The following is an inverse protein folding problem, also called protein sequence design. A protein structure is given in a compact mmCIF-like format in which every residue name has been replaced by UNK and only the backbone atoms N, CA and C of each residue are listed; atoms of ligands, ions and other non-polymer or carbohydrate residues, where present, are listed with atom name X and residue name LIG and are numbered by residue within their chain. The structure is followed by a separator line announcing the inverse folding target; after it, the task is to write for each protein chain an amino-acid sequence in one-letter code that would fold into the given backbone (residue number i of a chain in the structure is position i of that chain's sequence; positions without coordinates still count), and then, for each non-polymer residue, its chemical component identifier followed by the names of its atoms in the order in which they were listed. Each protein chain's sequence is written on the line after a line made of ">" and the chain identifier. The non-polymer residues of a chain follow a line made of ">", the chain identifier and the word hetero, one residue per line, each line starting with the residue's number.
data_IF_221750203623
#
_entry.id   IF_221750203623
#
_cell.length_a   1.000
_cell.length_b   1.000
_cell.length_c   1.000
_cell.angle_alpha   90.00
_cell.angle_beta   90.00
_cell.angle_gamma   90.00
#
_symmetry.space_group_name_H-M   'P 1'
#
loop_
_entity.id
_entity.type
_entity.pdbx_description
1 polymer ?
#
# COMPACT_ATOMS: atom_id res chain seq x y z
N UNK A 1 0.24 -28.62 31.70
CA UNK A 1 -0.76 -28.42 30.66
C UNK A 1 -1.14 -27.17 29.96
N UNK A 2 -0.49 -26.55 28.77
CA UNK A 2 -0.73 -25.28 28.30
C UNK A 2 -1.90 -24.64 28.01
N UNK A 3 -2.24 -24.20 29.05
CA UNK A 3 -3.45 -23.25 28.85
C UNK A 3 -3.46 -23.04 27.19
N UNK A 4 -2.67 -22.83 26.20
CA UNK A 4 -3.19 -22.63 25.08
C UNK A 4 -4.02 -24.00 24.40
N UNK A 5 -3.64 -25.03 24.78
CA UNK A 5 -3.89 -26.59 24.23
C UNK A 5 -5.24 -27.06 24.54
N UNK A 6 -5.54 -26.23 25.83
CA UNK A 6 -6.96 -26.00 26.10
C UNK A 6 -7.51 -25.20 25.48
N UNK A 7 -7.40 -24.13 25.21
CA UNK A 7 -8.22 -23.16 24.55
C UNK A 7 -8.03 -23.91 22.90
N UNK A 8 -7.35 -24.44 22.49
CA UNK A 8 -7.52 -24.98 21.26
C UNK A 8 -8.77 -25.96 21.33
N UNK A 9 -8.44 -26.91 22.26
CA UNK A 9 -9.16 -27.94 22.14
C UNK A 9 -10.73 -27.86 22.21
N UNK A 10 -11.43 -26.73 23.25
CA UNK A 10 -12.44 -26.02 23.24
C UNK A 10 -13.19 -25.50 21.91
N UNK A 11 -12.15 -24.94 21.32
CA UNK A 11 -12.50 -23.99 20.46
C UNK A 11 -12.85 -25.23 18.89
N UNK A 12 -12.20 -26.11 19.03
CA UNK A 12 -12.30 -27.49 18.09
C UNK A 12 -13.93 -27.65 18.16
N UNK A 13 -13.79 -28.28 19.73
CA UNK A 13 -15.23 -28.73 19.89
C UNK A 13 -16.51 -27.93 19.75
N UNK A 14 -16.78 -26.86 19.83
CA UNK A 14 -17.18 -25.90 19.62
C UNK A 14 -17.88 -25.55 18.04
N UNK A 15 -16.66 -25.64 17.55
CA UNK A 15 -16.97 -25.20 15.86
C UNK A 15 -17.42 -26.74 15.98
N UNK A 16 -16.66 -27.69 15.85
CA UNK A 16 -16.98 -29.03 15.34
C UNK A 16 -18.66 -29.39 16.15
N UNK A 17 -18.90 -28.94 17.05
CA UNK A 17 -20.65 -29.18 18.00
C UNK A 17 -21.64 -27.72 16.73
N UNK A 18 -20.82 -26.45 16.50
CA UNK A 18 -21.72 -25.82 15.29
C UNK A 18 -22.23 -26.52 14.05
N UNK A 19 -20.86 -26.69 13.87
CA UNK A 19 -20.86 -27.44 12.35
C UNK A 19 -21.95 -28.78 12.54
N UNK A 20 -22.00 -29.82 13.08
CA UNK A 20 -22.68 -31.22 13.25
C UNK A 20 -24.23 -30.35 13.33
N UNK A 21 -24.16 -29.35 14.59
CA UNK A 21 -25.84 -28.58 14.24
C UNK A 21 -26.42 -28.15 13.06
N UNK A 22 -25.65 -27.30 12.65
CA UNK A 22 -25.85 -26.44 10.97
C UNK A 22 -26.15 -27.99 10.01
N UNK A 23 -25.68 -29.17 10.14
CA UNK A 23 -25.61 -30.24 9.37
C UNK A 23 -26.94 -30.85 10.00
N UNK A 24 -27.05 -31.39 11.14
CA UNK A 24 -28.55 -32.09 11.40
C UNK A 24 -29.65 -30.54 11.36
N UNK A 25 -28.96 -29.36 11.04
CA UNK A 25 -30.52 -28.32 10.99
C UNK A 25 -30.50 -28.42 9.25
N UNK A 26 -29.23 -28.61 8.04
CA UNK A 26 -29.71 -28.56 6.67
C UNK A 26 -29.72 -29.99 6.76
N UNK A 27 -29.98 -30.72 6.53
CA UNK A 27 -30.24 -32.78 6.31
C UNK A 27 -32.16 -32.55 6.94
N UNK A 28 -32.37 -32.14 8.36
CA UNK A 28 -33.79 -31.83 8.09
C UNK A 28 -34.65 -31.20 7.15
N UNK A 29 -33.90 -29.66 6.84
CA UNK A 29 -34.21 -29.00 5.93
C UNK A 29 -34.46 -29.23 4.65
N UNK A 30 -33.33 -29.94 4.06
CA UNK A 30 -33.51 -30.90 2.91
C UNK A 30 -33.95 -32.04 2.39
N UNK A 31 -34.43 -32.58 3.76
CA UNK A 31 -35.27 -33.85 3.53
C UNK A 31 -36.97 -33.34 3.49
N UNK A 32 -37.20 -32.01 4.28
CA UNK A 32 -38.84 -30.99 3.98
C UNK A 32 -38.59 -30.41 2.80
N UNK A 33 -37.59 -30.09 2.09
CA UNK A 33 -37.14 -29.58 0.40
C UNK A 33 -37.60 -30.71 -0.31
N UNK A 34 -36.77 -32.01 -0.10
CA UNK A 34 -37.70 -33.17 -0.67
C UNK A 34 -38.90 -33.76 -0.82
N UNK A 35 -39.15 -33.74 -0.04
CA UNK A 35 -41.23 -33.79 0.62
C UNK A 35 -41.92 -32.50 -0.17
N UNK A 36 -40.91 -31.63 -0.34
CA UNK A 36 -41.93 -30.16 -1.06
C UNK A 36 -41.56 -30.44 -2.71
N UNK A 37 -40.38 -31.07 -3.20
CA UNK A 37 -39.86 -31.19 -4.35
C UNK A 37 -41.16 -32.30 -5.38
N UNK A 38 -41.53 -33.18 -4.43
CA UNK A 38 -42.84 -34.11 -5.56
C UNK A 38 -44.17 -33.10 -5.77
N UNK A 39 -44.35 -31.81 -5.34
CA UNK A 39 -45.79 -31.47 -5.40
C UNK A 39 -45.81 -29.88 -6.83
N UNK A 40 -44.56 -29.68 -7.03
CA UNK A 40 -44.42 -28.20 -7.43
C UNK A 40 -44.04 -28.33 -9.39
N UNK A 41 -44.39 -27.55 -9.83
CA UNK A 41 -44.23 -27.82 -11.02
C UNK A 41 -43.03 -26.75 -11.48
N UNK A 42 -42.10 -27.50 -12.45
CA UNK A 42 -40.68 -26.89 -12.89
C UNK A 42 -40.33 -25.38 -12.71
N UNK A 43 -41.38 -24.27 -13.27
CA UNK A 43 -41.56 -23.37 -13.31
C UNK A 43 -41.11 -22.78 -11.85
N UNK A 44 -41.98 -22.99 -10.89
CA UNK A 44 -42.16 -22.71 -9.64
C UNK A 44 -40.77 -22.97 -8.39
N UNK A 45 -40.30 -24.51 -9.26
CA UNK A 45 -38.76 -25.22 -8.89
C UNK A 45 -37.56 -23.79 -8.88
N UNK A 46 -37.53 -23.21 -10.20
CA UNK A 46 -36.48 -22.46 -10.99
C UNK A 46 -36.35 -21.15 -9.82
N UNK A 47 -38.00 -20.28 -9.47
CA UNK A 47 -38.11 -19.33 -8.53
C UNK A 47 -37.40 -19.30 -7.46
N UNK A 48 -37.74 -20.50 -6.82
CA UNK A 48 -37.52 -21.10 -5.16
C UNK A 48 -36.42 -21.11 -5.16
N UNK A 49 -35.26 -22.15 -6.14
CA UNK A 49 -34.34 -22.27 -5.82
C UNK A 49 -33.51 -20.78 -6.43
N UNK A 50 -33.45 -19.74 -7.38
CA UNK A 50 -33.11 -18.87 -7.34
C UNK A 50 -33.38 -17.92 -5.97
N UNK A 51 -34.58 -17.79 -5.43
CA UNK A 51 -34.49 -17.05 -4.06
C UNK A 51 -34.00 -17.44 -3.13
N UNK A 52 -33.86 -18.99 -2.85
CA UNK A 52 -33.09 -19.35 -1.94
C UNK A 52 -31.65 -19.51 -1.67
N UNK A 53 -31.15 -19.51 -3.23
CA UNK A 53 -30.04 -19.08 -3.68
C UNK A 53 -29.54 -18.06 -3.19
N UNK A 54 -30.20 -17.10 -3.84
CA UNK A 54 -29.90 -15.89 -3.85
C UNK A 54 -29.41 -15.48 -2.08
N UNK A 55 -30.81 -15.55 -0.99
CA UNK A 55 -30.95 -15.22 0.21
C UNK A 55 -29.79 -16.17 0.83
N UNK A 56 -29.37 -17.07 0.57
CA UNK A 56 -28.53 -17.89 1.38
C UNK A 56 -27.02 -17.54 0.78
N UNK A 57 -27.23 -16.82 -0.16
CA UNK A 57 -26.16 -15.90 -0.82
C UNK A 57 -25.28 -14.75 0.35
N UNK A 58 -26.23 -14.38 -0.09
CA UNK A 58 -26.69 -12.81 0.90
C UNK A 58 -26.40 -12.93 2.13
N UNK A 59 -26.72 -14.35 3.03
CA UNK A 59 -26.52 -14.63 4.06
C UNK A 59 -25.29 -14.65 4.56
N UNK A 60 -24.32 -15.81 3.52
CA UNK A 60 -23.35 -16.37 3.55
C UNK A 60 -22.29 -14.99 3.71
N UNK A 61 -22.64 -14.29 2.84
CA UNK A 61 -21.64 -12.95 2.08
C UNK A 61 -21.49 -12.23 3.15
N UNK A 62 -22.81 -11.45 3.75
CA UNK A 62 -22.92 -10.13 5.00
C UNK A 62 -22.68 -11.40 6.09
N UNK A 63 -23.39 -12.33 6.44
CA UNK A 63 -23.37 -12.81 7.74
C UNK A 63 -21.91 -13.63 8.14
N UNK A 64 -21.49 -14.49 7.79
CA UNK A 64 -20.04 -15.00 7.67
C UNK A 64 -18.95 -14.11 7.27
N UNK A 65 -19.41 -13.11 6.10
CA UNK A 65 -18.04 -11.87 6.22
C UNK A 65 -18.41 -10.96 7.21
N UNK A 66 -19.24 -10.63 8.51
CA UNK A 66 -19.51 -9.85 9.17
C UNK A 66 -18.84 -10.56 10.46
N UNK A 67 -19.00 -11.95 10.51
CA UNK A 67 -18.64 -13.24 11.89
C UNK A 67 -16.92 -13.01 11.40
N UNK A 68 -16.34 -13.05 10.40
CA UNK A 68 -15.26 -13.04 10.08
C UNK A 68 -14.51 -11.57 10.27
N UNK A 69 -15.16 -10.85 10.09
CA UNK A 69 -14.79 -9.51 10.44
C UNK A 69 -15.13 -8.80 12.19
N UNK A 70 -15.97 -9.23 12.62
CA UNK A 70 -16.10 -8.90 13.98
C UNK A 70 -15.58 -9.70 14.84
N UNK A 71 -15.00 -10.97 14.74
CA UNK A 71 -14.44 -12.03 15.69
C UNK A 71 -13.09 -12.47 14.95
N UNK A 72 -11.83 -11.88 15.90
CA UNK A 72 -10.41 -12.17 15.83
C UNK A 72 -10.47 -13.82 15.79
N UNK A 73 -10.97 -14.37 16.49
CA UNK A 73 -10.87 -16.14 16.60
C UNK A 73 -11.65 -16.77 15.80
N UNK A 74 -12.56 -16.36 14.83
CA UNK A 74 -13.26 -16.76 13.39
C UNK A 74 -12.33 -16.43 12.62
N UNK A 75 -11.71 -14.88 12.31
CA UNK A 75 -10.76 -15.01 11.65
C UNK A 75 -9.39 -15.56 11.50
N UNK A 76 -9.08 -15.81 12.43
CA UNK A 76 -7.80 -16.38 12.93
C UNK A 76 -8.13 -18.03 12.92
N UNK A 77 -9.19 -18.40 12.55
CA UNK A 77 -9.68 -20.20 12.94
C UNK A 77 -9.99 -19.91 11.02
N UNK A 78 -10.48 -19.37 10.25
CA UNK A 78 -10.72 -19.57 8.70
C UNK A 78 -9.41 -19.07 8.17
N UNK A 79 -8.49 -18.43 8.58
CA UNK A 79 -6.70 -18.16 7.81
C UNK A 79 -6.45 -19.46 8.39
N UNK A 80 -6.42 -20.03 9.39
CA UNK A 80 -5.29 -20.96 9.99
C UNK A 80 -5.71 -22.23 9.17
N UNK A 81 -7.39 -22.35 8.53
CA UNK A 81 -7.41 -23.41 7.82
C UNK A 81 -7.17 -22.65 6.72
N UNK A 82 -8.16 -22.23 6.04
CA UNK A 82 -7.98 -21.75 4.36
C UNK A 82 -6.48 -20.54 3.86
N UNK A 83 -5.57 -20.44 5.08
CA UNK A 83 -4.42 -20.25 5.02
C UNK A 83 -3.82 -20.62 3.43
N UNK A 84 -3.83 -22.53 3.87
CA UNK A 84 -3.03 -22.74 2.73
C UNK A 84 -3.54 -22.88 1.07
N UNK A 85 -5.11 -22.04 1.64
CA UNK A 85 -5.96 -22.30 0.03
C UNK A 85 -5.44 -20.85 -0.78
N UNK A 86 -5.35 -19.95 0.63
CA UNK A 86 -5.24 -18.58 0.05
C UNK A 86 -4.11 -17.86 -0.14
N UNK A 87 -2.95 -18.21 0.72
CA UNK A 87 -1.94 -17.92 1.08
C UNK A 87 -1.41 -18.24 -0.72
N UNK A 88 -2.01 -18.75 -1.63
CA UNK A 88 -1.41 -18.97 -3.08
C UNK A 88 -2.32 -18.50 -4.02
N UNK A 89 -3.28 -17.32 -3.70
CA UNK A 89 -3.54 -16.54 -4.97
C UNK A 89 -2.29 -15.47 -5.04
N UNK A 90 -1.75 -15.87 -5.97
CA UNK A 90 -0.41 -15.07 -6.51
C UNK A 90 -0.77 -14.15 -6.49
N UNK A 91 0.26 -12.95 -5.73
CA UNK A 91 -0.15 -11.31 -6.12
C UNK A 91 -0.10 -10.92 -7.52
N UNK A 92 -0.36 -11.66 -8.13
CA UNK A 92 -0.10 -11.59 -9.67
C UNK A 92 -2.19 -11.15 -9.33
N UNK A 93 -2.77 -11.23 -9.60
CA UNK A 93 -3.90 -10.72 -9.61
C UNK A 93 -4.21 -9.45 -9.47
N UNK A 94 -3.97 -8.74 -10.53
CA UNK A 94 -4.14 -6.98 -10.38
C UNK A 94 -5.98 -6.97 -11.28
N UNK A 95 -6.31 -5.92 -10.63
CA UNK A 95 -5.97 -5.29 -10.13
C UNK A 95 -6.05 -4.95 -8.41
N UNK A 96 -5.38 -4.39 -7.46
CA UNK A 96 -5.15 -4.38 -6.20
C UNK A 96 -4.67 -3.09 -5.65
N UNK A 97 -5.06 -2.60 -4.43
CA UNK A 97 -5.01 -2.02 -3.47
C UNK A 97 -4.59 -2.49 -1.87
N UNK A 98 -3.79 -1.95 -1.31
CA UNK A 98 -3.22 -1.95 0.22
C UNK A 98 -3.16 -0.73 0.78
N UNK A 99 -4.01 -0.95 1.97
CA UNK A 99 -3.38 -0.04 3.07
C UNK A 99 -2.57 -0.36 4.19
N UNK A 100 -1.57 -0.06 4.23
CA UNK A 100 -0.83 0.00 5.56
C UNK A 100 -0.58 0.59 6.60
N UNK A 101 -0.73 0.41 7.83
CA UNK A 101 -0.65 1.15 9.33
C UNK A 101 0.67 1.17 9.57
N UNK A 102 0.83 2.11 10.29
CA UNK A 102 2.08 2.50 11.01
C UNK A 102 1.51 2.47 12.48
N UNK A 103 1.67 1.30 13.27
CA UNK A 103 0.69 1.25 14.67
C UNK A 103 2.38 1.35 15.65
N UNK A 104 2.25 2.75 16.76
CA UNK A 104 2.98 2.61 17.58
C UNK A 104 2.74 1.89 18.89
N UNK A 105 3.26 1.18 19.32
CA UNK A 105 2.88 0.52 20.84
C UNK A 105 3.43 1.35 21.77
N UNK A 106 2.82 1.27 23.17
CA UNK A 106 3.00 1.59 24.28
C UNK A 106 4.58 1.83 24.29
N UNK A 107 5.28 0.74 24.27
CA UNK A 107 6.71 1.00 24.43
C UNK A 107 7.96 0.95 23.51
N UNK A 108 7.35 2.27 22.58
CA UNK A 108 7.89 2.95 21.42
C UNK A 108 8.37 1.92 20.50
N UNK A 109 8.14 0.81 19.99
CA UNK A 109 8.08 -0.20 19.13
C UNK A 109 7.19 0.45 18.09
N UNK A 110 7.72 0.20 16.62
CA UNK A 110 6.81 0.50 15.54
C UNK A 110 6.11 -1.11 14.83
N UNK A 111 4.91 -1.14 14.57
CA UNK A 111 4.73 -2.71 13.95
C UNK A 111 3.64 -1.89 12.88
N UNK A 112 3.48 -2.93 12.03
CA UNK A 112 2.93 -2.55 10.82
C UNK A 112 1.37 -3.63 10.42
N UNK A 113 0.41 -2.76 10.28
CA UNK A 113 -0.64 -4.09 10.13
C UNK A 113 -1.31 -3.98 8.61
N UNK A 114 -1.40 -4.54 7.92
CA UNK A 114 -1.65 -4.45 6.43
C UNK A 114 -3.32 -5.28 5.87
N UNK A 115 -3.92 -4.25 5.70
CA UNK A 115 -5.29 -4.56 4.86
C UNK A 115 -5.42 -4.50 3.45
N UNK A 116 -5.34 -5.70 2.59
CA UNK A 116 -5.31 -5.24 0.67
C UNK A 116 -6.90 -5.83 0.81
N UNK A 117 -7.07 -5.25 -0.46
CA UNK A 117 -8.22 -5.46 -1.24
C UNK A 117 -8.13 -5.89 -2.94
N UNK A 118 -8.84 -6.29 -2.94
CA UNK A 118 -9.15 -7.25 -4.14
C UNK A 118 -9.88 -6.22 -5.40
N UNK A 119 -9.53 -5.38 -6.09
CA UNK A 119 -10.47 -4.61 -6.94
C UNK A 119 -10.60 -4.94 -8.23
N UNK A 120 -10.67 -6.61 -8.29
CA UNK A 120 -11.41 -6.97 -9.41
C UNK A 120 -13.12 -7.64 -8.45
N UNK A 121 -13.12 -7.37 -7.37
CA UNK A 121 -14.31 -7.41 -6.77
C UNK A 121 -15.91 -6.78 -7.41
N UNK A 122 -16.46 -6.91 -7.40
CA UNK A 122 -18.15 -6.71 -7.86
C UNK A 122 -17.85 -5.19 -7.63
N UNK A 123 -17.55 -4.66 -5.92
CA UNK A 123 -17.68 -3.26 -5.34
C UNK A 123 -16.67 -2.08 -5.96
N UNK A 124 -15.52 -2.81 -7.04
CA UNK A 124 -14.49 -2.17 -7.13
C UNK A 124 -14.54 -1.71 -8.59
N UNK A 125 -14.89 -3.21 -8.97
CA UNK A 125 -14.88 -3.64 -10.73
C UNK A 125 -15.91 -2.15 -11.72
N UNK A 126 -16.39 -1.72 -11.04
CA UNK A 126 -17.58 -0.80 -11.89
C UNK A 126 -16.99 0.76 -11.96
N UNK A 127 -15.87 0.95 -11.38
CA UNK A 127 -15.28 2.51 -11.10
C UNK A 127 -13.61 2.29 -11.58
N UNK A 128 -13.48 3.21 -12.10
CA UNK A 128 -11.78 3.56 -12.90
C UNK A 128 -10.99 3.98 -11.24
N UNK A 129 -9.80 3.58 -11.53
CA UNK A 129 -8.93 3.66 -10.10
C UNK A 129 -9.05 4.80 -10.00
N UNK A 130 -8.83 6.20 -10.86
CA UNK A 130 -9.38 7.94 -10.26
C UNK A 130 -10.44 8.04 -9.76
N UNK A 131 -11.01 7.11 -9.61
CA UNK A 131 -12.44 6.97 -9.16
C UNK A 131 -12.62 6.62 -7.39
N UNK A 132 -11.69 5.26 -7.52
CA UNK A 132 -11.41 4.34 -6.14
C UNK A 132 -10.48 5.52 -5.44
N UNK A 133 -9.87 6.16 -5.73
CA UNK A 133 -8.38 7.02 -5.23
C UNK A 133 -8.93 7.82 -4.13
N UNK A 134 -9.67 8.76 -4.55
CA UNK A 134 -10.47 9.53 -3.25
C UNK A 134 -11.15 9.12 -2.07
N UNK A 135 -12.16 7.59 -2.69
CA UNK A 135 -12.62 6.30 -1.49
C UNK A 135 -11.01 5.95 -0.44
N UNK A 136 -10.30 6.02 -1.28
CA UNK A 136 -9.15 5.12 -0.22
C UNK A 136 -8.26 6.20 0.41
N UNK A 137 -8.00 7.89 -0.04
CA UNK A 137 -7.56 7.80 0.81
C UNK A 137 -8.59 8.52 2.11
N UNK A 138 -9.87 8.51 1.92
CA UNK A 138 -11.04 8.59 2.75
C UNK A 138 -10.72 7.73 4.27
N UNK A 139 -10.56 7.21 3.44
CA UNK A 139 -10.52 5.22 4.25
C UNK A 139 -9.01 5.90 5.11
N UNK A 140 -8.14 6.22 4.73
CA UNK A 140 -7.15 6.24 5.37
C UNK A 140 -6.97 7.48 6.54
N UNK A 141 -7.24 8.33 6.18
CA UNK A 141 -7.65 9.48 6.84
C UNK A 141 -8.65 9.21 8.21
N UNK A 142 -9.60 8.05 8.16
CA UNK A 142 -10.69 7.99 9.28
C UNK A 142 -10.01 6.83 9.93
N UNK A 143 -9.03 6.34 9.41
CA UNK A 143 -8.15 5.13 10.17
C UNK A 143 -7.50 6.33 10.94
N UNK A 144 -6.60 7.09 10.51
CA UNK A 144 -5.86 7.92 11.26
C UNK A 144 -6.64 8.90 12.44
N UNK A 145 -7.96 9.58 11.90
CA UNK A 145 -8.82 9.98 12.85
C UNK A 145 -9.25 9.25 14.01
N UNK A 146 -9.36 8.20 13.69
CA UNK A 146 -10.26 7.33 14.97
C UNK A 146 -9.34 6.56 15.56
N UNK A 147 -8.02 6.20 15.17
CA UNK A 147 -7.40 5.61 15.90
C UNK A 147 -5.81 6.16 16.51
N UNK A 148 -5.65 6.82 17.76
CA UNK A 148 -4.37 7.58 18.08
C UNK A 148 -3.41 6.93 17.82
N UNK A 149 -3.20 5.39 17.95
CA UNK A 149 -1.61 4.64 18.36
C UNK A 149 -1.07 4.53 16.80
N UNK A 150 -2.33 4.82 15.81
CA UNK A 150 -1.30 5.09 14.32
C UNK A 150 -0.74 6.31 14.22
N UNK A 151 0.58 6.28 13.62
CA UNK A 151 1.33 7.48 13.37
C UNK A 151 0.78 7.71 11.66
N UNK A 152 1.06 6.85 10.29
CA UNK A 152 1.11 6.94 9.80
C UNK A 152 0.03 5.85 8.92
N UNK A 153 -0.40 5.76 7.57
CA UNK A 153 -1.09 5.13 6.71
C UNK A 153 -0.48 5.50 4.97
N UNK A 154 0.08 4.54 5.03
CA UNK A 154 0.49 3.92 3.49
C UNK A 154 -0.56 3.64 2.54
N UNK A 155 -0.80 4.11 1.37
CA UNK A 155 -1.75 3.59 0.36
C UNK A 155 -0.49 3.14 -0.53
N UNK A 156 -1.00 1.73 -0.92
CA UNK A 156 0.04 1.28 -2.11
C UNK A 156 -1.76 0.70 -3.19
N UNK A 157 -1.62 1.35 -4.81
CA UNK A 157 -2.13 0.85 -5.61
C UNK A 157 -1.80 0.37 -6.68
N UNK A 158 -2.13 -1.01 -6.95
CA UNK A 158 -1.47 -1.10 -8.43
C UNK A 158 -2.83 -1.89 -9.68
N UNK A 159 -2.87 -1.33 -10.97
CA UNK A 159 -4.02 -1.39 -11.59
C UNK A 159 -3.65 -2.74 -12.69
N UNK A 160 -2.43 -2.30 -13.10
CA UNK A 160 -1.62 -3.93 -13.48
C UNK A 160 -0.30 -4.36 -13.27
N UNK A 161 0.25 -5.09 -14.04
CA UNK A 161 1.78 -5.57 -14.31
C UNK A 161 2.45 -4.27 -14.52
N UNK A 162 2.16 -4.23 -15.78
CA UNK A 162 2.90 -2.87 -16.38
C UNK A 162 2.84 -1.59 -15.90
N UNK A 163 1.54 -1.06 -15.20
CA UNK A 163 1.27 -0.02 -14.98
C UNK A 163 2.29 0.61 -13.87
N UNK A 164 2.84 0.06 -12.90
CA UNK A 164 3.79 0.61 -12.06
C UNK A 164 2.31 0.11 -10.53
N UNK A 165 3.13 0.10 -9.29
CA UNK A 165 2.69 0.58 -7.72
C UNK A 165 2.86 1.96 -7.44
N UNK A 166 1.16 2.45 -7.39
CA UNK A 166 1.24 3.39 -6.66
C UNK A 166 1.20 4.20 -5.52
N UNK A 167 1.97 4.40 -4.61
CA UNK A 167 2.12 5.17 -3.19
C UNK A 167 1.83 6.34 -2.79
N UNK A 168 1.45 6.26 -2.09
CA UNK A 168 0.78 7.63 -0.81
C UNK A 168 0.79 7.65 0.42
N UNK A 169 1.35 8.59 0.91
CA UNK A 169 1.47 8.55 2.49
C UNK A 169 0.72 9.47 3.37
N UNK A 170 -0.20 9.08 4.64
CA UNK A 170 -1.11 9.98 4.76
C UNK A 170 -0.73 9.59 6.64
N UNK A 171 -0.86 10.85 6.80
CA UNK A 171 -0.65 11.02 8.37
C UNK A 171 -1.00 12.02 9.09
N UNK A 172 -1.22 12.24 10.51
CA UNK A 172 -2.23 13.45 11.17
C UNK A 172 -1.23 15.55 10.45
N UNK A 173 -0.34 15.06 10.17
CA UNK A 173 0.16 16.72 9.93
C UNK A 173 -0.04 16.92 8.05
N UNK A 174 -0.59 15.98 7.55
CA UNK A 174 -0.76 16.28 5.86
C UNK A 174 -1.89 15.38 5.71
N UNK A 175 -2.85 15.88 6.45
CA UNK A 175 -4.59 15.06 6.36
C UNK A 175 -5.43 15.81 5.37
N UNK A 176 -4.93 16.93 5.25
CA UNK A 176 -5.37 18.23 4.18
C UNK A 176 -4.84 18.40 2.65
N UNK A 177 -3.41 17.41 2.50
CA UNK A 177 -2.70 16.65 1.66
C UNK A 177 -3.74 16.79 0.06
N UNK A 178 -3.54 17.38 -1.15
CA UNK A 178 -4.77 17.71 -1.73
C UNK A 178 -4.93 16.18 -2.61
N UNK A 179 -5.89 16.25 -2.74
CA UNK A 179 -7.08 15.25 -2.76
C UNK A 179 -7.41 15.14 -4.14
N UNK A 180 -6.58 15.83 -4.94
CA UNK A 180 -6.61 15.80 -6.52
C UNK A 180 -5.60 15.59 -7.43
N UNK A 181 -4.82 14.62 -6.35
CA UNK A 181 -3.73 14.41 -7.33
C UNK A 181 -4.16 12.90 -8.34
N UNK A 182 -4.09 13.47 -9.48
CA UNK A 182 -4.11 12.47 -10.91
C UNK A 182 -3.18 11.45 -10.68
N UNK A 183 -3.32 10.00 -10.52
CA UNK A 183 -2.50 8.84 -10.88
C UNK A 183 -2.09 9.02 -12.15
N UNK A 184 -0.45 8.99 -11.65
CA UNK A 184 0.13 9.77 -12.62
C UNK A 184 0.89 8.42 -13.79
N UNK A 185 0.60 7.90 -14.67
CA UNK A 185 1.26 6.30 -15.18
C UNK A 185 2.82 6.62 -15.86
N UNK A 186 3.49 6.92 -15.09
CA UNK A 186 4.89 7.90 -15.65
C UNK A 186 5.87 7.24 -15.17
N UNK A 187 6.04 6.10 -15.23
CA UNK A 187 7.56 5.42 -14.61
C UNK A 187 8.94 6.56 -14.70
N UNK A 188 9.43 6.27 -13.87
CA UNK A 188 10.55 7.19 -14.17
C UNK A 188 12.36 6.20 -13.73
N UNK A 189 13.03 6.67 -14.69
CA UNK A 189 14.50 5.90 -15.02
C UNK A 189 14.94 6.08 -13.61
N UNK A 190 14.67 6.64 -12.19
CA UNK A 190 15.34 6.72 -11.13
C UNK A 190 15.65 5.73 -10.67
N UNK A 191 16.99 5.63 -9.68
CA UNK A 191 16.97 4.33 -8.91
C UNK A 191 18.16 4.60 -7.79
N UNK A 192 18.44 3.79 -6.53
CA UNK A 192 19.30 4.23 -5.65
C UNK A 192 19.97 2.86 -5.82
N UNK A 193 21.74 3.55 -5.49
CA UNK A 193 22.42 2.35 -5.68
C UNK A 193 22.69 1.70 -3.97
N UNK A 194 22.72 2.26 -3.44
CA UNK A 194 21.96 1.35 -1.90
C UNK A 194 20.64 2.61 -1.30
N UNK A 195 20.36 1.59 0.05
CA UNK A 195 19.60 1.99 0.68
C UNK A 195 19.90 1.21 2.16
N UNK A 196 20.01 1.59 2.85
CA UNK A 196 20.14 1.09 4.39
C UNK A 196 19.79 1.44 5.39
N UNK A 197 19.12 0.43 6.10
CA UNK A 197 17.93 0.41 7.25
C UNK A 197 19.27 0.80 8.69
N UNK A 198 18.88 1.36 9.32
CA UNK A 198 20.75 2.05 10.25
C UNK A 198 19.41 1.93 11.39
N UNK A 199 20.21 1.19 12.66
CA UNK A 199 19.52 1.20 13.85
C UNK A 199 20.13 1.55 14.94
N UNK A 200 20.51 1.96 16.16
CA UNK A 200 21.91 2.43 16.70
C UNK A 200 22.09 0.80 17.08
N UNK A 201 21.16 0.49 17.67
CA UNK A 201 20.88 -0.95 18.40
C UNK A 201 21.56 -2.18 17.35
N UNK A 202 22.01 -1.67 16.44
CA UNK A 202 23.12 -2.92 15.70
C UNK A 202 23.57 -2.46 15.17
N UNK A 203 25.10 -3.17 14.65
CA UNK A 203 26.10 -2.95 14.56
C UNK A 203 26.64 -3.09 12.88
N UNK A 204 25.66 -3.39 12.27
CA UNK A 204 25.24 -3.36 10.93
C UNK A 204 24.04 -2.99 10.32
N UNK A 205 24.58 -2.24 9.40
CA UNK A 205 23.43 -1.58 8.56
C UNK A 205 22.77 -2.84 7.98
N UNK A 206 21.34 -2.83 7.44
CA UNK A 206 20.61 -3.59 6.87
C UNK A 206 19.89 -3.19 5.32
N UNK A 207 20.80 -3.90 4.51
CA UNK A 207 20.69 -2.91 2.99
C UNK A 207 19.00 -3.43 2.62
N UNK A 208 18.33 -2.75 2.33
CA UNK A 208 16.83 -2.80 1.67
C UNK A 208 16.61 -2.31 0.40
N UNK A 209 16.15 -3.21 -0.86
CA UNK A 209 15.68 -3.42 -1.76
C UNK A 209 14.21 -2.99 -1.91
N UNK A 210 14.39 -2.01 -2.92
CA UNK A 210 12.74 -1.42 -3.47
C UNK A 210 13.04 -1.73 -4.61
N UNK A 211 11.66 -2.31 -5.21
CA UNK A 211 11.30 -2.75 -6.58
C UNK A 211 11.31 -1.46 -7.37
N UNK A 212 11.52 -2.02 -8.64
CA UNK A 212 11.41 -0.91 -9.89
C UNK A 212 9.93 -0.09 -10.18
N UNK A 213 8.88 -0.77 -9.55
CA UNK A 213 7.40 -0.83 -9.78
C UNK A 213 7.27 0.33 -8.97
N UNK A 214 7.81 0.55 -7.93
CA UNK A 214 7.58 1.38 -7.20
C UNK A 214 8.20 3.25 -7.59
N UNK A 215 8.90 3.04 -8.43
CA UNK A 215 9.78 4.39 -8.84
C UNK A 215 8.77 5.13 -9.69
N UNK A 216 7.53 5.54 -9.33
CA UNK A 216 6.51 5.98 -10.44
C UNK A 216 6.15 7.86 -9.97
N UNK A 217 6.60 8.89 -10.85
CA UNK A 217 6.41 9.84 -10.44
C UNK A 217 5.40 10.65 -9.93
N UNK A 218 5.87 11.01 -8.53
CA UNK A 218 5.00 11.48 -7.61
C UNK A 218 4.85 10.64 -6.44
N UNK A 219 5.20 9.80 -6.40
CA UNK A 219 5.28 8.63 -5.52
C UNK A 219 6.03 8.83 -3.98
N UNK A 220 5.46 8.42 -3.06
CA UNK A 220 5.96 8.32 -1.40
C UNK A 220 6.36 7.27 -1.44
N UNK A 221 7.91 7.24 -0.82
CA UNK A 221 8.55 6.00 -0.82
C UNK A 221 9.41 6.39 0.50
N UNK A 222 9.75 5.08 1.25
CA UNK A 222 10.42 5.09 2.49
C UNK A 222 10.23 5.75 3.37
N UNK A 223 9.15 6.22 3.47
CA UNK A 223 8.38 6.49 5.10
C UNK A 223 8.24 4.75 6.18
N UNK A 224 7.85 5.91 7.01
CA UNK A 224 7.84 4.43 8.34
C UNK A 224 7.05 3.21 8.09
N UNK A 225 5.72 3.29 7.37
CA UNK A 225 5.03 2.35 6.91
C UNK A 225 5.85 1.68 5.74
N UNK A 226 6.30 2.48 4.92
CA UNK A 226 7.09 1.61 4.01
C UNK A 226 7.73 0.75 4.29
N UNK A 227 8.88 0.90 4.81
CA UNK A 227 9.95 0.61 5.17
C UNK A 227 9.30 -0.80 6.11
N UNK A 228 8.68 -0.22 7.39
CA UNK A 228 8.22 -1.63 8.19
C UNK A 228 7.49 -3.06 7.17
N UNK A 229 7.10 -2.43 6.14
CA UNK A 229 6.55 -3.61 4.82
C UNK A 229 7.78 -4.13 4.21
N UNK A 230 8.68 -3.29 4.49
CA UNK A 230 10.35 -3.77 3.30
C UNK A 230 10.62 -4.58 4.51
N UNK A 231 10.43 -4.66 5.43
CA UNK A 231 11.12 -5.06 6.46
C UNK A 231 10.51 -6.39 6.99
N UNK A 232 8.97 -6.32 6.80
CA UNK A 232 8.48 -7.68 6.82
C UNK A 232 8.63 -8.82 6.06
N UNK A 233 8.62 -7.86 4.68
CA UNK A 233 8.89 -9.01 3.45
C UNK A 233 9.85 -9.64 3.77
N UNK A 234 10.87 -8.63 3.83
CA UNK A 234 12.25 -9.36 4.06
C UNK A 234 12.69 -10.33 4.91
N UNK A 235 11.86 -10.74 6.03
CA UNK A 235 12.14 -11.60 7.26
C UNK A 235 13.24 -11.07 8.14
N UNK A 236 13.39 -9.83 8.12
CA UNK A 236 13.87 -8.88 9.04
C UNK A 236 13.60 -9.05 10.67
N UNK A 237 14.69 -9.35 11.53
CA UNK A 237 14.35 -9.77 12.98
C UNK A 237 14.75 -8.94 13.93
N UNK A 238 15.17 -7.81 13.46
CA UNK A 238 15.69 -6.57 14.17
C UNK A 238 15.28 -6.10 14.95
N UNK A 239 15.20 -4.74 15.25
CA UNK A 239 14.40 -3.44 16.37
C UNK A 239 13.46 -2.72 15.14
N UNK A 240 12.45 -2.74 15.12
CA UNK A 240 11.62 -1.62 14.31
C UNK A 240 11.21 -0.40 15.53
N UNK A 241 12.00 0.24 15.51
CA UNK A 241 10.75 1.71 16.46
C UNK A 241 11.81 3.04 15.63
N UNK A 242 11.41 4.47 16.58
CA UNK A 242 11.76 5.55 15.98
C UNK A 242 12.98 5.83 16.03
N UNK A 243 14.26 4.95 16.38
CA UNK A 243 15.30 5.58 16.76
C UNK A 243 16.10 5.08 15.22
N UNK A 244 15.98 4.83 14.47
CA UNK A 244 16.27 4.13 13.15
C UNK A 244 16.44 5.18 12.00
N UNK A 245 17.36 5.46 11.25
CA UNK A 245 17.40 6.24 9.84
C UNK A 245 17.67 5.32 8.78
N UNK A 246 17.13 5.77 7.80
CA UNK A 246 17.58 5.37 6.42
C UNK A 246 18.56 6.26 5.98
N UNK A 247 19.80 5.40 5.51
CA UNK A 247 20.84 5.69 4.58
C UNK A 247 20.55 5.65 3.11
N UNK A 248 21.02 6.74 2.30
CA UNK A 248 20.68 6.34 0.89
C UNK A 248 22.29 6.97 -0.03
N UNK A 249 22.76 5.80 -0.97
CA UNK A 249 23.64 6.26 -1.62
C UNK A 249 22.35 6.41 -3.03
N UNK A 250 22.59 7.81 -3.70
CA UNK A 250 21.77 8.04 -5.30
C UNK A 250 22.49 7.45 -5.99
N UNK A 251 22.04 7.62 -7.76
CA UNK A 251 22.47 7.24 -8.60
C UNK A 251 23.51 8.41 -9.24
N UNK A 252 23.65 9.81 -8.74
CA UNK A 252 24.61 10.72 -8.38
C UNK A 252 25.99 10.35 -7.41
N UNK A 253 26.03 9.27 -6.42
CA UNK A 253 27.10 8.90 -5.65
C UNK A 253 26.99 10.16 -4.60
N UNK A 254 25.76 10.70 -4.40
CA UNK A 254 25.34 11.46 -3.67
C UNK A 254 24.33 10.52 -2.04
N UNK A 255 25.31 10.75 -0.28
CA UNK A 255 24.81 10.26 0.00
C UNK A 255 23.67 11.15 1.24
N UNK A 256 22.57 10.81 1.08
CA UNK A 256 21.83 11.33 2.12
C UNK A 256 21.07 10.27 3.25
N UNK A 257 20.79 10.68 4.44
CA UNK A 257 20.39 10.36 5.43
C UNK A 257 19.18 11.00 6.30
N UNK A 258 17.92 10.36 6.18
CA UNK A 258 17.01 10.69 7.04
C UNK A 258 16.51 10.09 8.39
N UNK A 259 15.56 11.07 9.47
CA UNK A 259 14.73 9.84 10.59
C UNK A 259 13.70 8.94 9.70
N UNK A 260 13.15 8.29 10.97
CA UNK A 260 11.75 7.37 10.86
C UNK A 260 10.62 8.12 10.19
N UNK A 261 10.18 9.62 10.42
CA UNK A 261 9.33 10.42 10.05
C UNK A 261 9.76 11.26 8.34
N UNK A 262 10.59 10.85 7.74
CA UNK A 262 10.83 11.28 6.44
C UNK A 262 10.44 10.93 5.64
N UNK A 263 9.80 11.24 4.22
CA UNK A 263 9.71 9.89 3.37
C UNK A 263 10.52 11.23 2.12
N UNK A 264 10.70 10.61 0.89
CA UNK A 264 10.67 11.23 -0.49
C UNK A 264 9.39 10.71 -1.41
N UNK A 265 9.17 12.54 -1.84
CA UNK A 265 8.63 12.02 -3.45
C UNK A 265 9.33 11.85 -4.30
N UNK A 266 9.19 11.41 -5.64
CA UNK A 266 9.48 10.79 -6.96
C UNK A 266 9.24 12.24 -7.97
N UNK A 267 10.10 12.68 -7.69
CA UNK A 267 9.95 14.43 -8.35
C UNK A 267 9.80 13.86 -10.05
N UNK A 268 10.61 13.51 -10.52
CA UNK A 268 11.29 13.49 -12.30
C UNK A 268 12.32 12.13 -12.51
N UNK A 269 12.84 12.19 -13.25
CA UNK A 269 13.32 11.42 -13.98
C UNK A 269 14.25 10.54 -13.14
N UNK A 270 15.41 11.41 -12.55
CA UNK A 270 16.39 11.51 -11.30
C UNK A 270 16.19 11.89 -10.10
N UNK A 271 15.18 12.87 -10.01
CA UNK A 271 15.56 13.81 -8.84
C UNK A 271 14.12 13.11 -7.69
N UNK A 272 14.39 13.36 -6.71
CA UNK A 272 13.15 13.32 -5.64
C UNK A 272 13.60 15.05 -4.44
N UNK A 273 12.18 14.99 -3.85
CA UNK A 273 11.91 15.47 -2.62
C UNK A 273 12.18 15.17 -1.40
N UNK A 274 12.64 15.36 -0.55
CA UNK A 274 12.66 14.86 0.90
C UNK A 274 11.96 15.49 2.03
N UNK A 275 11.11 15.21 2.07
CA UNK A 275 9.71 15.76 2.91
C UNK A 275 10.28 15.09 4.28
N UNK A 276 10.36 16.62 5.22
CA UNK A 276 10.51 16.26 6.75
C UNK A 276 9.31 17.12 7.60
N UNK A 277 8.34 15.80 8.37
CA UNK A 277 7.78 16.15 9.38
C UNK A 277 8.22 16.95 9.97
N UNK A 278 7.74 18.59 9.65
CA UNK A 278 7.81 19.69 11.15
C UNK A 278 6.67 19.31 12.23
N UNK A 279 7.17 18.26 13.58
CA UNK A 279 6.86 18.10 14.49
C UNK A 279 6.51 19.54 15.50
N UNK A 280 5.48 20.22 14.91
CA UNK A 280 5.39 21.91 15.42
C UNK A 280 4.47 21.44 16.50
N UNK A 281 5.04 20.70 17.50
CA UNK A 281 4.79 20.74 18.93
C UNK A 281 3.97 22.86 18.97
N UNK A 282 2.38 22.72 18.96
CA UNK A 282 2.22 23.90 19.80
C UNK A 282 2.66 24.50 20.77
N UNK A 283 3.98 25.07 20.61
CA UNK A 283 4.64 25.92 21.73
C UNK A 283 3.65 26.82 22.39
N UNK A 284 3.12 26.10 23.41
CA UNK A 284 2.05 27.02 24.37
C UNK A 284 2.25 28.43 24.85
N UNK A 285 1.99 28.95 23.50
CA UNK A 285 2.52 30.54 23.84
C UNK A 285 1.18 30.80 24.59
N UNK A 286 0.90 30.94 26.26
CA UNK A 286 0.18 31.18 27.43
C UNK A 286 1.26 32.76 27.16
N UNK A 287 0.45 33.65 26.67
CA UNK A 287 0.70 35.13 27.73
C UNK A 287 1.80 35.46 28.38
N UNK A 288 2.32 36.15 28.20
CA UNK A 288 2.95 37.02 29.41
C UNK A 288 3.33 38.33 28.25
N UNK A 289 2.84 39.79 28.88
CA UNK A 289 2.83 40.93 28.12
C UNK A 289 3.80 41.84 28.62
N UNK A 290 4.77 42.67 28.07
CA UNK A 290 4.93 43.78 28.12
C UNK A 290 6.35 43.84 28.96
N UNK A 291 7.90 44.00 28.62
CA UNK A 291 8.74 44.97 28.65
C UNK A 291 9.40 44.76 27.48
N UNK A 292 9.18 46.25 26.87
CA UNK A 292 10.48 46.84 25.82
C UNK A 292 11.86 47.28 26.47
N UNK A 293 12.80 46.21 25.61
CA UNK A 293 13.94 46.95 25.81
C UNK A 293 14.87 46.47 24.69
N UNK A 294 15.42 47.59 23.72
CA UNK A 294 16.33 48.04 23.27
C UNK A 294 18.06 46.96 23.55
N UNK A 295 18.50 45.99 22.94
CA UNK A 295 19.59 45.32 23.15
C UNK A 295 19.92 44.83 21.56
N UNK A 296 20.80 45.80 20.48
CA UNK A 296 21.87 44.76 19.80
C UNK A 296 22.75 43.87 19.99
N UNK A 297 22.58 42.55 19.84
CA UNK A 297 23.39 41.51 19.62
C UNK A 297 23.71 41.14 18.02
N UNK A 298 24.47 41.14 17.51
CA UNK A 298 24.70 40.31 16.19
C UNK A 298 25.24 38.91 16.73
N UNK A 299 24.86 37.65 15.78
CA UNK A 299 24.74 36.76 15.33
C UNK A 299 23.89 35.54 16.21
N UNK A 300 23.28 34.91 15.80
CA UNK A 300 22.81 34.00 15.66
C UNK A 300 21.28 33.17 14.63
N UNK A 301 21.78 32.16 13.68
CA UNK A 301 21.36 31.40 12.74
C UNK A 301 19.87 31.55 12.80
N UNK A 302 18.94 31.36 11.78
CA UNK A 302 17.63 31.16 11.42
C UNK A 302 18.42 30.01 10.88
N UNK A 303 16.68 28.90 11.64
CA UNK A 303 16.71 27.89 11.24
C UNK A 303 16.36 27.54 9.74
N UNK A 304 17.15 26.43 8.60
CA UNK A 304 16.66 26.59 6.98
C UNK A 304 15.05 26.39 7.15
N UNK A 305 14.67 27.46 6.41
CA UNK A 305 13.23 27.58 5.11
C UNK A 305 13.71 26.05 4.63
N UNK A 306 12.31 25.34 4.48
CA UNK A 306 12.10 24.67 3.58
C UNK A 306 12.90 24.28 2.33
N UNK A 307 14.18 23.48 2.51
CA UNK A 307 15.69 23.25 1.65
C UNK A 307 14.29 22.10 0.67
N UNK A 308 13.84 22.60 -0.35
CA UNK A 308 13.75 21.96 -1.44
C UNK A 308 15.00 21.73 -1.90
N UNK A 309 15.85 19.97 -2.13
CA UNK A 309 16.51 20.22 -2.79
C UNK A 309 16.56 20.12 -4.34
N UNK A 310 16.35 21.52 -4.44
CA UNK A 310 16.11 21.98 -5.99
C UNK A 310 18.00 21.45 -6.55
N UNK A 311 17.91 20.02 -7.02
CA UNK A 311 19.01 20.01 -8.30
C UNK A 311 19.27 20.84 -9.09
N UNK A 312 20.45 21.37 -9.17
CA UNK A 312 20.45 22.95 -10.19
C UNK A 312 19.71 22.58 -11.08
N UNK A 313 19.51 23.61 -12.15
CA UNK A 313 19.18 24.01 -13.87
C UNK A 313 20.50 23.33 -14.50
N UNK A 314 20.61 22.30 -15.84
CA UNK A 314 21.78 22.05 -16.37
C UNK A 314 22.28 23.07 -16.82
N UNK A 315 23.88 23.35 -16.35
CA UNK A 315 24.48 24.56 -17.31
C UNK A 315 24.81 24.53 -18.86
N UNK A 316 23.99 25.36 -19.40
CA UNK A 316 24.34 25.44 -20.90
C UNK A 316 25.69 26.02 -21.28
N UNK A 317 26.57 24.83 -21.20
CA UNK A 317 27.52 24.73 -22.09
C UNK A 317 27.63 24.57 -23.25
N UNK A 318 28.05 25.73 -24.22
CA UNK A 318 28.31 26.05 -25.20
C UNK A 318 28.08 25.17 -26.28
N UNK A 319 27.73 24.80 -27.18
CA UNK A 319 27.71 24.89 -28.82
C UNK A 319 27.78 26.08 -29.55
N UNK A 320 29.08 26.92 -29.30
CA UNK A 320 29.89 26.90 -30.66
C UNK A 320 30.49 26.25 -31.32
N UNK A 321 30.21 25.59 -32.25
CA UNK A 321 31.15 24.90 -32.90
C UNK A 321 30.42 24.61 -34.50
N UNK A 322 31.06 25.96 -35.55
CA UNK A 322 30.66 25.58 -36.73
C UNK A 322 31.89 24.22 -37.04
N UNK A 323 30.78 23.50 -38.04
CA UNK A 323 31.75 23.31 -39.54
C UNK A 323 31.14 22.52 -40.15
N UNK A 324 30.46 23.17 -41.27
CA UNK A 324 30.60 22.94 -42.54
C UNK A 324 31.06 21.46 -43.00
N UNK A 325 30.69 20.49 -44.00
CA UNK A 325 30.93 19.21 -44.49
C UNK A 325 29.40 19.28 -45.66
N UNK A 326 29.97 18.92 -46.63
CA UNK A 326 29.12 18.82 -48.07
C UNK A 326 27.89 17.80 -47.92
N UNK A 327 27.49 17.46 -48.84
CA UNK A 327 26.63 16.39 -49.87
C UNK A 327 27.58 15.58 -50.18
N UNK A 328 27.08 13.87 -50.21
CA UNK A 328 27.00 13.26 -51.31
C UNK A 328 25.68 11.90 -51.36
N UNK A 329 25.07 12.40 -52.49
CA UNK A 329 24.64 11.08 -52.92
C UNK A 329 24.87 9.82 -52.61
N UNK A 330 23.46 8.93 -52.09
CA UNK A 330 23.78 7.64 -53.07
C UNK A 330 22.86 6.46 -52.95
N UNK A 331 22.00 6.01 -53.30
CA UNK A 331 20.79 5.23 -53.87
C UNK A 331 21.50 3.74 -53.40
N UNK A 332 20.43 2.91 -52.91
CA UNK A 332 19.97 1.42 -53.20
C UNK A 332 19.18 0.66 -52.20
N UNK A 333 17.83 0.34 -52.96
CA UNK A 333 17.97 -1.06 -52.79
C UNK A 333 17.62 -2.00 -52.00
N UNK A 334 16.77 -2.87 -51.32
CA UNK A 334 15.25 -3.60 -51.93
C UNK A 334 15.08 -4.81 -51.35
N UNK A 335 13.91 -4.77 -51.31
CA UNK A 335 13.64 -6.63 -50.63
C UNK A 335 13.19 -6.33 -49.02
N UNK A 336 12.29 -7.31 -49.23
CA UNK A 336 11.50 -8.26 -49.26
C UNK A 336 10.14 -8.36 -47.92
N UNK A 337 8.83 -8.45 -49.03
CA UNK A 337 7.67 -8.49 -48.39
C UNK A 337 7.75 -10.27 -48.53
N UNK A 338 7.03 -11.24 -47.16
CA UNK A 338 6.75 -11.98 -46.90
C UNK A 338 5.37 -12.58 -46.64
N UNK A 339 4.49 -12.93 -47.03
CA UNK A 339 3.02 -13.33 -46.27
C UNK A 339 1.85 -13.41 -46.74
N UNK A 340 1.49 -13.82 -47.92
CA UNK A 340 0.03 -14.04 -48.03
C UNK A 340 0.35 -15.69 -48.43
N UNK A 341 -0.43 -16.20 -47.11
CA UNK A 341 -0.81 -17.85 -47.70
C UNK A 341 -2.55 -18.04 -47.69
N UNK A 342 -2.93 -17.92 -48.80
CA UNK A 342 -3.96 -19.23 -49.32
C UNK A 342 -5.25 -19.42 -48.34
N UNK A 343 -6.24 -18.62 -49.07
CA UNK A 343 -7.72 -19.71 -48.44
C UNK A 343 -7.86 -20.22 -49.64
N UNK A 344 -7.90 -21.69 -49.99
CA UNK A 344 -9.46 -22.29 -50.99
C UNK A 344 -8.92 -23.63 -50.36
N UNK A 345 -10.10 -24.51 -49.91
CA UNK A 345 -11.27 -24.72 -50.24
C UNK A 345 -12.54 -25.81 -49.48
#
# INVERSE_FOLDING_TARGET
>A
MNDYLQNQLITFVIVATLLAFLQTDLDKKLDDLLKRITKKNAKEWAIELFWNGSYTYTFVKHHCGKLYSTYPLVRSFVDAIGGPINSAKSNDDYPWASITQLVEEADGRLRIIEDFFDLSDDEWIYKTMNENLPRFNNMCRDILQNNTTISECLLLIAENAESGIHSRVFNRYNMDADTDVIINNNPVNMKFLSIDYVHPTQPEPYEIVVDKSYFMKGNHLLSGAFIGRLLADSEYTGVFDKDYRIAVIDQEVKNAEWEYDNYIEVAGEKTYVLHFFVNSSPENNGDTSNSQNMLSTDDISSPPDNTQYTLFEPLDIDKERDSSISNTNEDDEETKSWDKVDMET
#
